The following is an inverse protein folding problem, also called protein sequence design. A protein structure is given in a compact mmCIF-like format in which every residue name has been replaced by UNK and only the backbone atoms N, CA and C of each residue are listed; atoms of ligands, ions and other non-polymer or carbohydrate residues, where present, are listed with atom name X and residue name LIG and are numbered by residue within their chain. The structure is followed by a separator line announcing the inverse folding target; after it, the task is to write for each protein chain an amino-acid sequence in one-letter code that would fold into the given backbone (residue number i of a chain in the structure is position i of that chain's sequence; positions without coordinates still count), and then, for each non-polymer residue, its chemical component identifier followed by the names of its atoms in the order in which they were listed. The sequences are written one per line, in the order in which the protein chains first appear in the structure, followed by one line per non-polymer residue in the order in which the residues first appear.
data_IF_962922672180
#
_entry.id   IF_962922672180
#
_cell.length_a   1.000
_cell.length_b   1.000
_cell.length_c   1.000
_cell.angle_alpha   90.00
_cell.angle_beta   90.00
_cell.angle_gamma   90.00
#
_symmetry.space_group_name_H-M   'P 1'
#
loop_
_entity.id
_entity.type
_entity.pdbx_description
1 polymer ?
#
# COMPACT_ATOMS: atom_id res chain seq x y z
N UNK A 1 20.08 -21.51 -16.24
CA UNK A 1 19.63 -21.32 -17.66
C UNK A 1 20.28 -21.14 -19.17
N UNK A 2 21.06 -20.10 -18.73
CA UNK A 2 21.73 -19.78 -20.00
C UNK A 2 22.36 -20.87 -20.86
N UNK A 3 23.18 -22.00 -20.49
CA UNK A 3 23.56 -22.91 -21.14
C UNK A 3 22.25 -23.92 -21.27
N UNK A 4 21.21 -24.15 -20.62
CA UNK A 4 19.72 -25.16 -20.87
C UNK A 4 19.06 -24.61 -22.36
N UNK A 5 18.74 -23.07 -22.07
CA UNK A 5 18.18 -22.45 -23.17
C UNK A 5 18.89 -21.37 -23.31
N UNK A 6 19.75 -21.40 -23.98
CA UNK A 6 20.89 -20.13 -24.02
C UNK A 6 20.04 -18.64 -25.01
N UNK A 7 18.83 -19.24 -25.97
CA UNK A 7 17.58 -18.39 -26.47
C UNK A 7 16.53 -18.41 -25.92
N UNK A 8 16.15 -18.61 -24.87
CA UNK A 8 15.04 -18.92 -23.65
C UNK A 8 14.03 -19.18 -24.48
N UNK A 9 14.07 -19.96 -25.52
CA UNK A 9 12.61 -21.01 -25.49
C UNK A 9 12.19 -21.92 -24.85
N UNK A 10 10.99 -22.04 -24.71
CA UNK A 10 10.54 -22.79 -23.28
C UNK A 10 10.20 -22.16 -22.39
N UNK A 11 10.88 -21.21 -21.97
CA UNK A 11 10.88 -20.05 -20.65
C UNK A 11 9.64 -19.55 -20.39
N UNK A 12 9.30 -18.84 -18.78
CA UNK A 12 8.46 -18.24 -18.89
C UNK A 12 8.97 -17.39 -18.03
N UNK A 13 8.96 -15.92 -18.23
CA UNK A 13 9.00 -14.60 -17.09
C UNK A 13 8.09 -14.86 -16.40
N UNK A 14 8.09 -14.53 -14.94
CA UNK A 14 7.61 -13.96 -13.98
C UNK A 14 7.92 -13.07 -12.89
N UNK A 15 7.13 -11.72 -12.92
CA UNK A 15 7.70 -11.02 -11.71
C UNK A 15 6.36 -10.54 -10.58
N UNK A 16 6.74 -10.31 -9.14
CA UNK A 16 6.33 -10.19 -8.02
C UNK A 16 5.84 -9.28 -8.27
N UNK A 17 4.43 -9.11 -7.68
CA UNK A 17 3.58 -7.83 -7.26
C UNK A 17 4.91 -6.42 -6.53
N UNK A 18 4.54 -5.52 -7.78
CA UNK A 18 5.42 -4.18 -7.59
C UNK A 18 4.44 -3.47 -6.39
N UNK A 19 3.44 -3.55 -5.93
CA UNK A 19 2.70 -2.65 -5.20
C UNK A 19 2.47 -3.23 -3.88
N UNK A 20 3.29 -4.44 -3.37
CA UNK A 20 2.60 -5.12 -2.32
C UNK A 20 3.56 -4.60 -1.22
N UNK A 21 4.29 -3.77 -1.22
CA UNK A 21 5.53 -2.67 -0.45
C UNK A 21 4.27 -1.88 0.57
N UNK A 22 5.08 -2.24 2.05
CA UNK A 22 4.31 -0.79 3.00
C UNK A 22 4.11 0.59 2.75
N UNK A 23 5.33 1.06 1.64
CA UNK A 23 5.76 2.05 1.00
C UNK A 23 4.43 2.83 0.30
N UNK A 24 3.80 1.72 -0.52
CA UNK A 24 3.09 2.11 -1.58
C UNK A 24 1.70 2.19 -0.98
N UNK A 25 1.34 1.71 0.42
CA UNK A 25 -0.17 2.22 0.95
C UNK A 25 -0.49 3.74 1.37
N UNK A 26 1.10 4.40 1.89
CA UNK A 26 1.43 6.27 2.14
C UNK A 26 0.95 6.98 0.70
N UNK A 27 1.08 6.25 -0.42
CA UNK A 27 1.48 7.17 -1.85
C UNK A 27 -0.35 7.09 -2.36
N UNK A 28 -0.56 8.49 -2.68
CA UNK A 28 -1.78 8.88 -3.22
C UNK A 28 -2.60 9.98 -2.78
N UNK A 29 -3.87 10.35 -2.39
CA UNK A 29 -4.15 11.46 -2.22
C UNK A 29 -4.12 11.64 -0.37
N UNK A 30 -4.43 12.51 -0.16
CA UNK A 30 -3.78 12.77 1.01
C UNK A 30 -4.75 11.92 1.96
N UNK A 31 -4.40 11.15 3.22
CA UNK A 31 -5.08 11.02 4.11
C UNK A 31 -6.47 11.74 4.70
N UNK A 32 -7.26 11.58 4.73
CA UNK A 32 -9.01 11.97 5.23
C UNK A 32 -9.31 13.20 4.68
N UNK A 33 -9.22 13.24 3.12
CA UNK A 33 -9.84 13.35 2.14
C UNK A 33 -11.06 12.76 1.83
N UNK A 34 -12.06 12.90 1.52
CA UNK A 34 -13.03 12.22 0.49
C UNK A 34 -12.15 11.30 0.01
N UNK A 35 -13.20 9.84 -0.07
CA UNK A 35 -12.83 8.25 -0.60
C UNK A 35 -11.06 8.29 -0.70
N UNK A 36 -10.28 8.82 0.02
CA UNK A 36 -9.12 8.55 0.18
C UNK A 36 -8.73 7.38 1.24
N UNK A 37 -8.12 6.41 0.95
CA UNK A 37 -7.39 5.07 2.02
C UNK A 37 -6.18 4.97 1.69
N UNK A 38 -5.45 6.26 1.45
CA UNK A 38 -4.12 6.58 2.09
C UNK A 38 -3.74 6.26 3.72
N UNK A 39 -3.05 5.12 3.70
CA UNK A 39 -2.46 5.06 5.30
C UNK A 39 -1.57 6.21 5.76
N UNK A 40 -2.43 6.18 6.81
CA UNK A 40 -1.44 7.62 7.47
C UNK A 40 -0.06 7.20 8.07
N UNK A 41 0.94 7.52 8.18
CA UNK A 41 2.32 7.72 9.02
C UNK A 41 1.83 7.93 10.82
N UNK A 42 1.68 6.96 11.34
CA UNK A 42 1.33 6.86 12.83
C UNK A 42 2.77 6.31 13.69
N UNK A 43 3.23 6.35 15.03
CA UNK A 43 4.36 5.91 15.22
C UNK A 43 3.80 4.43 15.90
N UNK A 44 2.34 4.69 16.42
CA UNK A 44 1.83 3.57 16.97
C UNK A 44 0.29 3.18 16.48
N UNK A 45 -0.40 2.02 16.49
CA UNK A 45 -1.48 1.93 16.05
C UNK A 45 -2.55 1.36 17.47
N UNK A 46 -3.44 2.57 17.87
CA UNK A 46 -4.31 2.07 18.94
C UNK A 46 -5.41 2.85 18.87
N UNK A 47 -6.61 2.91 19.69
CA UNK A 47 -7.47 3.38 19.85
C UNK A 47 -7.15 4.94 20.07
N UNK A 48 -6.70 5.64 20.25
CA UNK A 48 -5.92 6.90 21.18
C UNK A 48 -5.58 7.21 20.16
N UNK A 49 -4.91 6.67 18.79
CA UNK A 49 -4.15 7.53 17.52
C UNK A 49 -4.32 7.58 16.52
N UNK A 50 -4.53 8.72 16.23
CA UNK A 50 -5.67 9.26 14.82
C UNK A 50 -6.83 7.98 14.67
N UNK A 51 -7.89 8.43 15.18
CA UNK A 51 -9.48 7.72 15.14
C UNK A 51 -9.88 8.28 15.82
N UNK A 52 -10.11 9.60 15.81
CA UNK A 52 -11.44 10.86 16.55
C UNK A 52 -11.50 11.15 15.36
N UNK A 53 -11.47 12.51 15.20
CA UNK A 53 -11.84 13.89 14.86
C UNK A 53 -11.37 13.56 13.26
N UNK A 54 -12.55 13.72 11.70
CA UNK A 54 -12.18 13.47 10.84
C UNK A 54 -12.18 11.93 10.30
N UNK A 55 -12.37 10.82 10.88
CA UNK A 55 -12.07 9.57 11.03
C UNK A 55 -13.24 8.98 11.45
N UNK A 56 -14.32 9.41 12.17
CA UNK A 56 -15.75 8.69 12.63
C UNK A 56 -16.68 10.04 12.75
N UNK A 57 -17.93 9.40 12.25
CA UNK A 57 -19.00 10.43 12.03
C UNK A 57 -19.63 10.96 12.95
N UNK A 58 -18.97 10.25 14.42
CA UNK A 58 -19.63 10.97 15.91
C UNK A 58 -18.58 11.82 16.20
N UNK A 59 -17.32 12.10 15.54
CA UNK A 59 -16.39 13.05 16.24
C UNK A 59 -16.03 14.40 15.25
N UNK A 60 -17.38 14.69 14.34
CA UNK A 60 -17.32 16.39 13.93
C UNK A 60 -16.95 15.61 12.39
N UNK A 61 -16.67 14.95 12.09
CA UNK A 61 -16.28 14.39 10.32
C UNK A 61 -16.44 12.51 10.40
#
# INVERSE_FOLDING_TARGET
LALRSPTGNKTVLIQGRRNAREAVKHFGPAPGVPHSHTKPFVRSKGRKFERARGRRRSCGY
#
